data_IF_744345020490
#
_entry.id   IF_744345020490
#
_cell.length_a   1.000
_cell.length_b   1.000
_cell.length_c   1.000
_cell.angle_alpha   90.00
_cell.angle_beta   90.00
_cell.angle_gamma   90.00
#
_symmetry.space_group_name_H-M   'P 1'
#
loop_
_entity.id
_entity.type
_entity.pdbx_description
1 polymer ?
#
# COMPACT_ATOMS: atom_id res chain seq x y z
N UNK A 1 1.92 2.34 -18.76
CA UNK A 1 2.61 2.23 -17.31
C UNK A 1 4.17 2.10 -16.85
N UNK A 2 4.46 2.32 -16.07
CA UNK A 2 5.80 1.73 -15.53
C UNK A 2 5.80 1.00 -14.48
N UNK A 3 6.28 -0.25 -15.12
CA UNK A 3 6.72 -1.36 -13.73
C UNK A 3 7.53 -0.81 -12.45
N UNK A 4 7.22 -0.98 -11.32
CA UNK A 4 8.36 -0.57 -10.09
C UNK A 4 8.32 -1.78 -8.98
N UNK A 5 8.96 -1.99 -8.02
CA UNK A 5 9.10 -3.41 -7.45
C UNK A 5 9.09 -2.57 -6.30
N UNK A 6 8.23 -2.96 -4.83
CA UNK A 6 8.46 -2.51 -3.77
C UNK A 6 9.70 -3.13 -2.99
N UNK A 7 10.58 -1.99 -2.58
CA UNK A 7 11.98 -2.58 -2.13
C UNK A 7 12.39 -1.72 -0.82
N UNK A 8 12.88 -1.91 0.57
CA UNK A 8 13.17 -1.67 1.66
C UNK A 8 15.02 -1.28 1.64
N UNK A 9 15.03 -0.20 2.16
CA UNK A 9 16.66 0.25 2.02
C UNK A 9 17.18 -0.26 3.46
N UNK A 10 18.50 0.00 3.14
CA UNK A 10 19.46 -0.22 4.71
C UNK A 10 19.70 -1.27 5.46
N UNK A 11 19.45 -2.40 4.34
CA UNK A 11 19.41 -4.24 4.62
C UNK A 11 18.19 -4.31 5.48
N UNK A 12 17.22 -3.93 5.19
CA UNK A 12 15.86 -4.30 6.02
C UNK A 12 14.99 -5.09 4.83
N UNK A 13 15.73 -4.89 3.71
CA UNK A 13 14.74 -6.46 2.65
C UNK A 13 16.06 -7.45 2.67
N UNK A 14 15.56 -8.44 2.28
CA UNK A 14 16.58 -9.75 1.47
C UNK A 14 16.70 -9.63 0.25
N UNK A 15 15.83 -8.82 -0.29
CA UNK A 15 15.78 -8.38 -1.92
C UNK A 15 17.00 -7.09 -2.33
N UNK A 16 17.97 -7.63 -3.43
CA UNK A 16 18.89 -6.86 -3.63
C UNK A 16 18.57 -6.22 -4.64
N UNK A 17 18.82 -4.98 -5.25
CA UNK A 17 18.36 -3.97 -6.36
C UNK A 17 18.73 -4.68 -7.55
N UNK A 18 20.13 -4.86 -7.24
CA UNK A 18 20.53 -5.67 -8.59
C UNK A 18 19.43 -6.81 -9.14
N UNK A 19 19.05 -7.57 -8.06
CA UNK A 19 17.96 -8.79 -8.09
C UNK A 19 16.98 -8.50 -9.12
N UNK A 20 16.51 -6.98 -8.44
CA UNK A 20 14.84 -6.44 -9.02
C UNK A 20 15.63 -5.54 -10.56
N UNK A 21 16.38 -5.60 -11.07
CA UNK A 21 16.86 -4.97 -12.15
C UNK A 21 16.93 -6.39 -13.00
N UNK A 22 17.26 -7.36 -12.73
CA UNK A 22 16.86 -8.87 -13.70
C UNK A 22 15.75 -8.61 -14.00
N UNK A 23 14.47 -8.46 -12.94
CA UNK A 23 13.60 -8.90 -13.63
C UNK A 23 13.22 -8.40 -14.86
N UNK A 24 12.21 -8.89 -16.16
CA UNK A 24 11.82 -8.15 -16.98
C UNK A 24 10.86 -7.41 -17.00
N UNK A 25 10.76 -5.77 -17.57
CA UNK A 25 9.94 -5.00 -17.27
C UNK A 25 10.22 -4.15 -16.00
N UNK A 26 10.83 -4.26 -15.31
CA UNK A 26 11.01 -3.65 -14.32
C UNK A 26 12.16 -2.46 -14.38
N UNK A 27 11.01 -1.52 -13.97
CA UNK A 27 11.93 0.10 -14.44
C UNK A 27 12.49 0.55 -13.12
N UNK A 28 11.69 0.43 -12.13
CA UNK A 28 12.06 1.03 -10.74
C UNK A 28 11.73 0.84 -9.70
N UNK A 29 11.86 1.02 -8.15
CA UNK A 29 11.65 0.93 -6.96
C UNK A 29 10.96 1.83 -6.46
N UNK A 30 9.92 1.51 -5.84
CA UNK A 30 8.84 2.31 -4.98
C UNK A 30 9.46 1.66 -3.40
N UNK A 31 9.47 2.74 -2.92
CA UNK A 31 10.84 2.72 -1.40
C UNK A 31 10.17 3.64 -0.16
N UNK A 32 10.41 3.46 0.91
CA UNK A 32 10.47 4.47 2.36
C UNK A 32 11.56 4.64 3.01
N UNK A 33 11.81 5.38 3.80
CA UNK A 33 12.57 5.56 4.93
C UNK A 33 11.96 4.79 6.35
N UNK A 34 12.48 3.84 6.99
CA UNK A 34 11.53 3.20 7.60
C UNK A 34 12.08 3.69 9.03
N UNK A 35 13.39 4.54 9.56
CA UNK A 35 14.46 5.08 10.48
C UNK A 35 13.74 6.15 10.72
N UNK A 36 13.25 6.77 10.01
CA UNK A 36 12.46 8.61 9.90
C UNK A 36 11.25 7.98 10.82
N UNK A 37 11.31 8.45 12.06
CA UNK A 37 9.66 8.38 12.41
C UNK A 37 8.56 9.05 12.02
N UNK A 38 7.42 8.64 11.98
CA UNK A 38 6.36 9.38 11.71
C UNK A 38 6.04 10.54 12.06
N UNK A 39 5.76 11.86 11.11
CA UNK A 39 5.79 12.78 11.16
C UNK A 39 7.22 14.23 11.14
N UNK A 40 8.48 12.98 11.12
CA UNK A 40 9.50 13.97 10.69
C UNK A 40 9.55 14.69 9.69
N UNK A 41 10.43 15.39 9.68
CA UNK A 41 10.99 16.10 8.02
C UNK A 41 11.86 14.86 7.23
N UNK A 42 12.09 14.50 6.11
CA UNK A 42 12.68 13.36 5.68
C UNK A 42 13.43 14.51 4.84
N UNK A 43 15.27 14.41 5.16
CA UNK A 43 15.88 15.68 4.38
C UNK A 43 16.01 15.29 3.44
N UNK A 44 16.67 16.31 2.41
CA UNK A 44 16.64 15.89 1.02
C UNK A 44 18.10 15.23 0.45
N UNK A 45 19.11 15.32 1.51
CA UNK A 45 20.40 14.41 1.42
C UNK A 45 20.45 13.54 1.40
N UNK A 46 19.42 12.99 2.41
CA UNK A 46 19.05 11.48 2.57
C UNK A 46 18.18 10.85 1.34
N UNK A 47 17.30 11.38 0.94
CA UNK A 47 16.63 11.35 -0.43
C UNK A 47 17.44 11.00 -1.33
N UNK A 48 17.86 12.34 -1.71
CA UNK A 48 19.02 12.28 -2.85
C UNK A 48 20.45 11.26 -2.20
N UNK A 49 20.75 10.68 -1.57
CA UNK A 49 21.07 9.58 -1.18
C UNK A 49 20.87 8.35 -1.93
N UNK A 50 19.74 8.09 -0.95
CA UNK A 50 18.81 7.08 -1.46
C UNK A 50 18.91 6.61 -2.85
N UNK A 51 18.24 7.86 -3.57
CA UNK A 51 18.20 7.78 -5.27
C UNK A 51 19.50 7.51 -5.61
N UNK A 52 20.18 8.38 -5.58
CA UNK A 52 21.50 8.01 -6.59
C UNK A 52 22.05 6.00 -5.90
N UNK A 53 21.42 5.90 -4.71
CA UNK A 53 22.02 4.52 -4.37
C UNK A 53 20.99 3.56 -5.61
N UNK A 54 20.02 3.57 -6.08
CA UNK A 54 18.48 3.09 -6.65
C UNK A 54 19.49 3.29 -7.90
N UNK A 55 19.76 4.50 -8.32
CA UNK A 55 20.02 4.98 -9.75
C UNK A 55 21.22 4.13 -10.41
N UNK A 56 22.09 4.14 -9.45
CA UNK A 56 23.35 3.19 -9.59
C UNK A 56 22.88 1.36 -9.95
N UNK A 57 22.50 1.25 -8.91
CA UNK A 57 21.84 -0.46 -9.58
C UNK A 57 21.24 -0.56 -11.45
N UNK A 58 21.24 0.91 -11.70
CA UNK A 58 20.40 1.06 -13.37
C UNK A 58 18.57 1.30 -12.75
N UNK A 59 17.80 1.35 -11.70
CA UNK A 59 16.99 1.57 -11.63
C UNK A 59 16.41 3.19 -11.30
N UNK A 60 14.94 3.21 -11.43
CA UNK A 60 14.23 4.77 -11.23
C UNK A 60 13.85 4.64 -9.67
N UNK A 61 14.19 5.65 -9.02
CA UNK A 61 13.30 5.88 -7.68
C UNK A 61 12.11 7.19 -7.80
N UNK A 62 10.81 7.18 -8.16
CA UNK A 62 9.94 7.94 -8.49
C UNK A 62 8.82 7.69 -7.95
N UNK A 63 8.94 6.94 -7.22
CA UNK A 63 7.43 6.04 -6.49
C UNK A 63 8.44 5.81 -4.86
N UNK A 64 7.48 7.01 -3.68
CA UNK A 64 7.34 6.62 -2.47
C UNK A 64 6.33 5.90 -2.07
N UNK A 65 6.93 5.33 -0.71
CA UNK A 65 5.59 4.27 -0.15
C UNK A 65 6.34 3.91 1.06
N UNK A 66 5.36 4.17 2.15
CA UNK A 66 5.12 5.50 2.11
C UNK A 66 5.30 6.95 3.21
N UNK A 67 5.25 8.18 2.67
CA UNK A 67 5.44 9.21 3.73
C UNK A 67 4.11 8.59 4.56
N UNK A 68 4.71 8.44 5.97
CA UNK A 68 3.28 7.74 6.50
C UNK A 68 2.79 9.37 7.40
N UNK A 69 1.32 9.09 7.27
CA UNK A 69 0.70 10.28 8.29
C UNK A 69 0.72 10.09 9.54
N UNK A 70 1.24 10.99 10.08
CA UNK A 70 1.27 11.39 11.75
C UNK A 70 0.15 11.03 12.19
N UNK A 71 -0.50 10.39 14.04
CA UNK A 71 -1.73 9.66 14.12
C UNK A 71 -2.44 10.93 14.82
N UNK A 72 -1.72 11.84 14.89
CA UNK A 72 -2.04 13.26 15.60
C UNK A 72 -2.62 14.01 14.90
N UNK A 73 -2.39 13.95 12.91
CA UNK A 73 -3.28 14.42 12.04
C UNK A 73 -4.39 13.31 11.74
N UNK A 74 -4.62 12.28 11.57
CA UNK A 74 -5.25 11.66 11.66
C UNK A 74 -6.87 11.42 13.16
N UNK A 75 -6.64 11.73 14.39
CA UNK A 75 -7.16 12.09 15.35
C UNK A 75 -7.56 13.46 15.12
N UNK A 76 -7.27 14.63 14.82
CA UNK A 76 -7.35 15.69 14.86
C UNK A 76 -6.64 16.58 15.59
N UNK A 77 -5.38 16.23 16.54
CA UNK A 77 -5.25 16.97 17.92
C UNK A 77 -5.20 18.46 17.55
N UNK A 78 -4.21 18.69 18.45
CA UNK A 78 -4.41 20.09 18.06
C UNK A 78 -2.74 20.23 17.90
N UNK A 79 -1.98 19.42 17.56
CA UNK A 79 -0.41 19.39 17.14
C UNK A 79 -0.12 18.87 15.88
N UNK A 80 -1.18 18.63 14.83
CA UNK A 80 -1.54 18.19 13.85
C UNK A 80 -0.76 19.27 12.73
N UNK A 81 -1.01 20.41 13.19
CA UNK A 81 -0.82 21.55 12.01
C UNK A 81 0.95 21.38 12.04
N UNK A 82 1.72 21.10 13.40
CA UNK A 82 3.00 21.29 12.88
C UNK A 82 3.35 19.71 12.03
N UNK A 83 3.10 18.56 12.61
CA UNK A 83 2.83 17.62 11.52
C UNK A 83 2.63 17.53 9.96
N UNK A 84 1.48 18.43 9.63
CA UNK A 84 1.45 18.60 8.39
C UNK A 84 2.13 19.75 7.86
N UNK A 85 3.11 20.29 8.62
CA UNK A 85 3.93 21.46 8.07
C UNK A 85 5.07 20.36 7.66
N UNK A 86 5.18 19.54 8.61
CA UNK A 86 6.47 19.05 8.20
C UNK A 86 6.52 17.79 7.29
N UNK A 87 5.04 17.47 7.11
CA UNK A 87 4.80 16.29 5.93
C UNK A 87 4.71 17.32 4.56
N UNK A 88 4.68 18.80 4.24
CA UNK A 88 4.90 19.59 3.36
C UNK A 88 5.90 19.90 2.75
N UNK A 89 7.06 19.80 4.06
CA UNK A 89 8.41 19.83 4.03
C UNK A 89 9.12 18.90 3.51
N UNK A 90 8.77 17.60 3.83
CA UNK A 90 8.79 16.40 3.35
C UNK A 90 8.48 16.06 1.68
N UNK A 91 7.67 16.64 1.56
CA UNK A 91 6.97 16.57 -0.23
C UNK A 91 7.93 17.55 -1.04
N UNK A 92 8.03 18.81 -0.57
CA UNK A 92 9.13 19.70 -1.24
C UNK A 92 10.32 18.80 -1.80
N UNK A 93 10.50 18.22 -0.22
CA UNK A 93 12.29 17.44 -0.62
C UNK A 93 12.23 16.66 -1.47
N UNK A 94 11.04 15.79 -1.52
CA UNK A 94 11.08 14.88 -2.57
C UNK A 94 10.63 15.69 -4.00
N UNK A 95 9.92 16.31 -4.24
CA UNK A 95 9.65 17.12 -5.70
C UNK A 95 11.22 17.55 -5.95
N UNK A 96 11.82 18.11 -4.71
CA UNK A 96 13.46 18.54 -5.74
C UNK A 96 14.23 17.33 -5.94
N UNK A 97 13.79 16.18 -5.12
CA UNK A 97 14.64 15.37 -5.50
C UNK A 97 14.12 14.14 -6.86
N UNK A 98 12.52 14.64 -7.40
CA UNK A 98 12.01 14.39 -8.62
C UNK A 98 11.44 13.11 -8.42
N UNK A 99 10.50 12.55 -7.43
CA UNK A 99 9.82 12.06 -6.88
C UNK A 99 8.86 12.61 -7.87
N UNK A 100 7.67 11.85 -8.03
CA UNK A 100 6.44 12.10 -9.15
C UNK A 100 5.01 11.79 -8.39
N UNK A 101 5.24 10.35 -7.55
CA UNK A 101 4.06 9.83 -6.82
C UNK A 101 4.23 8.93 -5.34
N UNK A 102 3.72 9.44 -4.89
CA UNK A 102 3.36 9.19 -3.08
C UNK A 102 2.24 8.71 -3.18
N UNK A 103 2.35 7.02 -2.53
CA UNK A 103 1.49 6.35 -2.11
C UNK A 103 1.14 6.49 -0.52
N UNK A 104 0.28 6.73 0.06
CA UNK A 104 0.23 6.62 1.59
C UNK A 104 -1.09 6.23 2.12
N UNK A 105 -1.22 6.07 3.46
CA UNK A 105 -2.74 5.67 3.90
C UNK A 105 -2.89 6.01 5.09
N UNK A 106 -4.26 5.91 5.50
CA UNK A 106 -4.48 6.65 6.41
C UNK A 106 -5.45 5.68 7.23
N UNK A 107 -4.94 4.35 7.22
CA UNK A 107 -4.83 3.41 8.24
C UNK A 107 -5.04 4.28 9.75
N UNK A 108 -6.10 3.81 10.76
CA UNK A 108 -5.60 4.35 11.86
C UNK A 108 -4.91 3.36 12.43
N UNK A 109 -4.01 3.68 13.14
CA UNK A 109 -2.77 2.68 13.99
C UNK A 109 -2.05 2.22 13.60
N UNK A 110 -2.72 1.15 12.61
CA UNK A 110 -1.38 0.04 12.12
C UNK A 110 -2.05 0.11 10.46
N UNK A 111 -0.99 -0.45 9.61
CA UNK A 111 -1.50 -0.51 8.18
C UNK A 111 -2.57 -1.75 7.70
N UNK A 112 -1.84 -2.83 7.40
CA UNK A 112 -2.32 -3.75 6.60
C UNK A 112 -2.31 -5.11 7.94
N UNK A 113 -3.37 -5.71 7.97
CA UNK A 113 -3.48 -6.92 8.75
C UNK A 113 -3.63 -8.16 8.71
N UNK A 114 -2.92 -9.40 8.65
CA UNK A 114 -3.20 -10.78 8.44
C UNK A 114 -2.90 -11.60 10.09
N UNK A 115 -4.03 -12.33 9.96
CA UNK A 115 -3.44 -13.60 11.14
C UNK A 115 -2.91 -14.68 11.21
N UNK A 116 -2.53 -14.60 10.13
CA UNK A 116 -1.32 -15.75 9.78
C UNK A 116 -0.13 -15.24 8.45
N UNK A 117 1.20 -15.14 8.84
CA UNK A 117 2.20 -14.59 8.00
C UNK A 117 2.57 -15.83 7.40
N UNK A 118 2.50 -17.42 7.82
CA UNK A 118 2.70 -18.53 6.87
C UNK A 118 1.28 -19.48 6.93
N UNK A 119 0.62 -19.24 5.87
CA UNK A 119 -0.52 -20.23 5.81
C UNK A 119 -0.24 -20.76 4.78
N UNK A 120 -0.32 -22.52 5.00
CA UNK A 120 0.44 -23.83 4.06
C UNK A 120 -0.63 -23.53 2.61
N UNK A 121 -0.30 -23.58 1.88
CA UNK A 121 -0.54 -24.13 0.71
C UNK A 121 -0.57 -25.10 -0.19
N UNK A 122 -1.74 -25.80 -0.57
CA UNK A 122 -1.99 -27.16 -1.06
C UNK A 122 -0.70 -27.52 -1.88
N UNK A 123 0.30 -26.48 -2.92
CA UNK A 123 1.74 -26.68 -3.45
C UNK A 123 3.00 -26.56 -2.68
N UNK A 124 2.58 -26.87 -1.52
CA UNK A 124 3.72 -26.93 -0.63
C UNK A 124 4.31 -25.20 -0.22
N UNK A 125 3.56 -24.57 -1.23
CA UNK A 125 4.06 -22.82 -0.58
C UNK A 125 3.08 -22.07 0.65
N UNK A 126 3.90 -20.93 1.10
CA UNK A 126 3.47 -20.74 1.98
C UNK A 126 2.42 -18.69 1.58
N UNK A 127 1.52 -18.87 1.70
CA UNK A 127 1.04 -17.50 1.92
C UNK A 127 0.76 -16.74 3.03
N UNK A 128 0.33 -15.10 2.65
CA UNK A 128 -0.28 -14.71 4.08
C UNK A 128 -1.80 -14.95 4.00
N UNK A 129 -2.58 -15.34 5.14
CA UNK A 129 -3.93 -15.24 5.27
C UNK A 129 -4.82 -14.65 6.20
N UNK A 130 -5.92 -13.84 6.39
CA UNK A 130 -6.92 -12.83 7.31
C UNK A 130 -7.66 -14.08 7.37
N UNK A 131 -8.33 -14.98 8.23
CA UNK A 131 -9.24 -15.67 9.37
C UNK A 131 -9.65 -14.80 9.75
N UNK A 132 -10.76 -14.60 9.90
CA UNK A 132 -12.15 -13.99 10.32
C UNK A 132 -12.25 -13.96 12.43
N UNK A 133 -12.57 -15.25 12.32
CA UNK A 133 -12.45 -16.11 13.78
C UNK A 133 -11.69 -15.61 14.80
N UNK A 134 -10.15 -15.61 14.05
CA UNK A 134 -8.57 -15.94 14.71
C UNK A 134 -8.85 -14.51 14.84
N UNK A 135 -8.80 -13.17 14.28
CA UNK A 135 -8.67 -12.04 13.98
C UNK A 135 -9.53 -11.57 15.27
N UNK A 136 -10.96 -12.02 15.26
CA UNK A 136 -12.12 -11.25 16.35
C UNK A 136 -11.56 -12.04 17.82
N UNK A 137 -10.69 -13.41 17.89
CA UNK A 137 -10.41 -13.59 19.03
C UNK A 137 -9.26 -12.91 19.54
N UNK A 138 -8.21 -12.04 19.30
CA UNK A 138 -7.32 -11.44 19.10
C UNK A 138 -7.69 -10.18 19.81
N UNK A 139 -7.08 -9.90 21.29
CA UNK A 139 -6.87 -8.51 21.99
C UNK A 139 -5.60 -7.75 21.22
N UNK A 140 -5.61 -6.30 20.99
CA UNK A 140 -4.31 -5.72 20.60
C UNK A 140 -3.27 -5.71 21.10
N UNK A 141 -3.81 -6.12 22.81
CA UNK A 141 -2.84 -6.46 23.81
C UNK A 141 -2.25 -7.84 23.51
N UNK A 142 -2.70 -9.00 22.92
CA UNK A 142 -2.20 -9.92 22.62
C UNK A 142 -1.37 -9.85 21.33
N UNK A 143 -1.90 -9.17 20.12
CA UNK A 143 -0.86 -8.80 19.16
C UNK A 143 0.18 -8.17 19.85
N UNK A 144 0.40 -7.14 20.01
CA UNK A 144 1.43 -6.39 20.61
C UNK A 144 2.47 -7.22 21.54
N UNK A 145 1.66 -7.91 22.77
CA UNK A 145 2.50 -8.57 23.38
C UNK A 145 3.49 -9.55 22.58
N UNK A 146 2.89 -10.72 21.85
CA UNK A 146 3.05 -11.50 20.56
C UNK A 146 4.58 -11.09 19.44
N UNK A 147 4.08 -9.80 19.22
CA UNK A 147 5.36 -9.35 18.88
C UNK A 147 6.36 -8.53 19.24
N UNK A 148 6.15 -8.09 21.01
CA UNK A 148 7.07 -7.50 21.85
C UNK A 148 8.05 -8.98 22.66
N UNK A 149 7.46 -10.42 22.73
CA UNK A 149 7.85 -11.73 23.41
C UNK A 149 8.83 -11.71 22.06
N UNK A 150 8.95 -11.64 20.84
CA UNK A 150 9.64 -12.35 19.38
C UNK A 150 9.14 -13.14 19.12
N UNK A 151 7.76 -13.76 19.36
CA UNK A 151 7.30 -14.87 18.64
C UNK A 151 6.90 -14.90 16.88
N UNK A 152 6.68 -13.79 17.01
CA UNK A 152 7.10 -13.11 15.51
C UNK A 152 7.94 -13.27 14.87
N UNK A 153 9.14 -13.36 14.08
CA UNK A 153 10.41 -13.40 13.80
C UNK A 153 10.57 -12.07 12.90
N UNK A 154 9.36 -11.70 12.28
CA UNK A 154 9.62 -10.53 11.82
C UNK A 154 8.64 -9.37 12.32
N UNK A 155 9.48 -8.28 11.84
CA UNK A 155 8.32 -6.93 11.60
C UNK A 155 7.68 -6.20 10.90
N UNK A 156 6.50 -6.29 10.49
CA UNK A 156 5.10 -5.83 9.64
C UNK A 156 5.72 -4.14 9.56
N UNK A 157 5.51 -3.84 8.05
CA UNK A 157 5.45 -2.30 8.03
C UNK A 157 4.00 -1.97 8.87
N UNK A 158 4.39 -0.60 9.45
CA UNK A 158 3.71 0.54 10.65
C UNK A 158 3.35 -0.83 11.93
N UNK A 159 4.41 -1.51 12.00
CA UNK A 159 4.38 -2.67 13.34
C UNK A 159 5.79 -1.92 13.69
N UNK A 160 6.10 -1.31 14.15
CA UNK A 160 7.68 -1.18 14.37
C UNK A 160 7.04 -0.76 16.02
N UNK A 161 8.39 -1.41 16.86
CA UNK A 161 8.24 -1.81 18.01
C UNK A 161 8.46 -0.46 18.91
N UNK A 162 9.03 0.89 18.22
CA UNK A 162 8.80 1.61 19.03
C UNK A 162 7.38 2.18 19.52
N UNK A 163 6.37 1.73 18.19
CA UNK A 163 5.48 2.85 18.36
C UNK A 163 4.36 1.73 19.32
N UNK A 164 4.41 0.65 19.93
CA UNK A 164 3.76 -0.51 20.39
C UNK A 164 3.25 0.07 21.48
N UNK A 165 4.30 1.05 22.47
CA UNK A 165 3.68 1.88 23.91
C UNK A 165 2.35 2.94 23.57
N UNK A 166 2.44 3.89 22.07
CA UNK A 166 1.80 4.47 21.82
C UNK A 166 0.26 3.57 21.42
N UNK A 167 0.53 2.73 20.72
CA UNK A 167 -0.88 1.86 19.89
C UNK A 167 -1.92 1.71 20.61
N UNK A 168 -1.71 1.41 21.72
CA UNK A 168 -3.09 0.82 22.88
C UNK A 168 -3.60 2.23 23.21
N UNK A 169 -3.43 3.26 23.36
CA UNK A 169 -4.04 4.63 23.89
C UNK A 169 -4.33 4.89 22.50
N UNK A 170 -3.68 5.32 21.20
CA UNK A 170 -4.68 5.49 20.19
C UNK A 170 -5.96 4.47 20.01
N UNK A 171 -5.84 2.96 20.42
CA UNK A 171 -7.11 2.34 19.94
C UNK A 171 -8.36 2.82 20.79
N UNK A 172 -7.97 2.97 21.90
CA UNK A 172 -8.41 4.04 23.17
C UNK A 172 -9.31 5.00 22.41
N UNK A 173 -8.49 5.78 22.09
CA UNK A 173 -9.12 7.08 21.40
C UNK A 173 -9.72 6.97 20.07
N UNK A 174 -9.60 6.06 19.48
CA UNK A 174 -10.84 5.92 18.08
C UNK A 174 -11.40 5.07 18.53
N UNK A 175 -12.05 4.39 19.75
CA UNK A 175 -13.29 3.69 19.99
C UNK A 175 -14.63 4.92 19.81
N UNK A 176 -14.14 6.00 20.01
CA UNK A 176 -15.15 7.64 20.49
C UNK A 176 -14.82 8.45 19.36
N UNK A 177 -14.23 7.59 18.03
CA UNK A 177 -14.31 8.32 16.77
C UNK A 177 -15.32 7.68 15.63
N UNK A 178 -16.19 8.90 15.11
CA UNK A 178 -16.94 8.31 14.71
C UNK A 178 -16.51 8.71 12.62
N UNK A 179 -17.24 7.68 11.94
CA UNK A 179 -16.80 8.16 10.17
C UNK A 179 -16.78 9.28 9.76
N UNK A 180 -17.45 9.69 10.30
CA UNK A 180 -17.56 11.18 10.13
C UNK A 180 -16.73 12.29 10.38
N UNK A 181 -16.64 12.20 11.65
CA UNK A 181 -15.58 12.90 12.62
C UNK A 181 -13.66 12.46 11.85
N UNK A 182 -13.54 10.80 11.37
CA UNK A 182 -12.46 10.56 10.78
C UNK A 182 -12.51 11.40 9.38
N UNK A 183 -13.00 11.64 8.82
CA UNK A 183 -13.14 12.14 7.47
C UNK A 183 -13.19 13.92 7.33
N UNK A 184 -13.75 14.46 8.87
CA UNK A 184 -13.62 15.83 8.83
C UNK A 184 -11.90 15.96 9.04
N UNK A 185 -11.14 14.87 9.68
CA UNK A 185 -9.60 14.79 10.01
C UNK A 185 -9.05 15.08 8.67
N UNK A 186 -9.41 14.00 7.77
CA UNK A 186 -8.69 13.82 6.36
C UNK A 186 -8.91 14.49 5.54
N UNK A 187 -10.10 15.08 5.54
CA UNK A 187 -10.27 16.39 4.98
C UNK A 187 -9.11 17.69 5.15
N UNK A 188 -9.31 17.89 6.48
CA UNK A 188 -8.21 19.31 6.95
C UNK A 188 -6.85 18.84 6.23
N UNK A 189 -6.44 17.65 6.69
CA UNK A 189 -5.07 17.25 6.11
C UNK A 189 -5.20 17.18 4.60
N UNK A 190 -6.20 17.13 3.85
CA UNK A 190 -5.96 17.22 1.88
C UNK A 190 -5.81 18.52 1.75
N UNK A 191 -6.62 19.15 2.33
CA UNK A 191 -6.91 21.04 1.92
C UNK A 191 -5.33 21.40 2.21
N UNK A 192 -5.41 20.76 3.57
CA UNK A 192 -3.51 21.62 3.83
C UNK A 192 -2.59 21.22 2.43
N UNK A 193 -2.66 20.11 2.46
CA UNK A 193 -1.37 18.78 1.53
C UNK A 193 -1.76 19.42 -0.07
N UNK A 194 -2.92 19.31 -0.39
CA UNK A 194 -3.39 19.25 -1.88
C UNK A 194 -2.85 20.62 -2.84
N UNK A 195 -2.80 21.65 -2.15
CA UNK A 195 -2.47 23.14 -3.11
C UNK A 195 -0.81 22.77 -3.52
N UNK A 196 -0.20 21.99 -2.43
CA UNK A 196 1.41 21.55 -2.46
C UNK A 196 1.80 20.31 -3.53
N UNK A 197 0.68 19.57 -3.19
CA UNK A 197 0.94 18.46 -4.60
C UNK A 197 0.81 18.75 -5.76
N UNK A 198 -0.10 20.01 -5.70
CA UNK A 198 -0.26 20.91 -7.26
C UNK A 198 0.78 21.42 -7.35
N UNK A 199 1.38 22.08 -6.57
CA UNK A 199 2.50 23.08 -7.20
C UNK A 199 3.89 22.33 -7.35
N UNK A 200 4.00 20.91 -6.87
CA UNK A 200 4.99 20.27 -6.86
C UNK A 200 4.80 19.27 -8.02
N UNK A 201 3.62 19.25 -8.73
CA UNK A 201 3.81 17.94 -9.53
C UNK A 201 3.80 16.54 -9.01
N UNK A 202 3.26 16.35 -7.76
CA UNK A 202 3.18 14.93 -7.40
C UNK A 202 1.55 14.70 -7.15
N UNK A 203 1.63 13.18 -7.68
CA UNK A 203 0.86 12.44 -7.38
C UNK A 203 -0.17 11.83 -6.21
N UNK A 204 -0.98 12.08 -5.30
CA UNK A 204 -1.19 11.16 -4.43
C UNK A 204 -2.05 9.92 -4.52
N UNK A 205 -1.33 8.96 -4.09
CA UNK A 205 -2.17 7.66 -4.26
C UNK A 205 -3.00 7.06 -2.47
N UNK A 206 -4.01 7.46 -2.15
CA UNK A 206 -4.38 6.56 -0.26
C UNK A 206 -4.56 5.46 -1.12
N UNK A 207 -3.89 4.52 -0.35
CA UNK A 207 -4.10 3.07 -0.33
C UNK A 207 -5.08 2.77 0.78
N UNK A 208 -6.30 1.56 -0.09
CA UNK A 208 -7.51 1.43 0.75
C UNK A 208 -7.15 0.89 2.14
N UNK A 209 -8.15 0.48 2.75
CA UNK A 209 -7.97 -0.26 4.17
C UNK A 209 -7.48 -1.55 4.01
N UNK A 210 -6.78 -2.68 4.50
CA UNK A 210 -6.64 -4.05 4.42
C UNK A 210 -6.42 -4.31 5.98
N UNK A 211 -7.41 -5.33 6.00
CA UNK A 211 -8.85 -5.85 5.21
C UNK A 211 -9.58 -4.51 5.08
N UNK A 212 -10.60 -4.53 4.19
CA UNK A 212 -11.63 -3.64 3.88
C UNK A 212 -12.76 -3.80 4.69
N UNK A 213 -12.65 -3.94 6.34
CA UNK A 213 -13.94 -3.46 6.70
C UNK A 213 -12.95 -3.17 8.41
N UNK A 214 -14.09 -3.23 9.12
CA UNK A 214 -13.72 -2.45 10.60
C UNK A 214 -13.01 -3.68 11.86
N UNK A 215 -11.76 -3.26 11.86
CA UNK A 215 -10.84 -4.29 12.48
C UNK A 215 -10.35 -3.95 13.99
N UNK A 216 -10.72 -4.31 14.88
CA UNK A 216 -10.37 -3.90 16.37
C UNK A 216 -10.88 -2.95 17.29
N UNK A 217 -12.11 -2.25 16.55
CA UNK A 217 -12.72 -0.89 16.92
C UNK A 217 -12.55 0.15 16.18
N UNK A 218 -11.62 0.14 15.43
CA UNK A 218 -10.68 1.01 14.43
C UNK A 218 -11.53 0.94 13.23
N UNK A 219 -11.64 2.77 13.06
CA UNK A 219 -12.86 3.11 12.16
C UNK A 219 -11.56 2.46 10.40
N UNK A 220 -12.17 1.95 9.53
CA UNK A 220 -11.75 1.73 8.10
C UNK A 220 -12.85 2.48 7.31
N UNK A 221 -12.18 3.09 6.45
CA UNK A 221 -13.08 4.18 5.65
C UNK A 221 -13.03 4.48 4.28
N UNK A 222 -11.64 3.37 4.14
CA UNK A 222 -11.96 3.49 2.46
C UNK A 222 -11.49 1.72 1.65
N UNK A 223 -12.65 0.97 1.59
CA UNK A 223 -12.95 -0.29 1.29
C UNK A 223 -13.58 -0.77 0.51
N UNK A 224 -14.82 0.08 -0.15
CA UNK A 224 -15.35 0.13 -1.37
C UNK A 224 -15.91 1.07 -2.41
N UNK A 225 -16.35 1.18 -3.42
CA UNK A 225 -16.54 2.29 -4.39
C UNK A 225 -17.57 3.29 -3.70
N UNK A 226 -18.37 3.50 -2.84
CA UNK A 226 -19.13 4.52 -2.04
C UNK A 226 -18.17 5.42 -1.35
N UNK A 227 -16.95 4.39 -0.72
CA UNK A 227 -15.93 4.95 0.22
C UNK A 227 -15.05 5.92 -0.36
N UNK A 228 -14.55 5.03 -1.37
CA UNK A 228 -13.50 5.85 -2.15
C UNK A 228 -14.41 7.34 -2.79
N UNK A 229 -15.33 7.18 -3.36
CA UNK A 229 -16.20 8.34 -4.08
C UNK A 229 -15.97 9.52 -2.91
N UNK A 230 -16.65 9.07 -1.63
CA UNK A 230 -16.13 9.93 -0.31
C UNK A 230 -15.38 10.33 -0.60
N UNK A 231 -14.13 9.82 -0.03
CA UNK A 231 -12.88 10.08 0.04
C UNK A 231 -12.16 11.28 -1.40
N UNK A 232 -12.50 11.02 -2.43
CA UNK A 232 -11.92 11.57 -3.41
C UNK A 232 -12.79 12.83 -3.56
N UNK A 233 -14.06 12.57 -3.02
CA UNK A 233 -15.12 13.74 -2.98
C UNK A 233 -14.64 15.03 -1.55
N UNK A 234 -13.66 14.65 -0.81
CA UNK A 234 -13.55 15.32 0.49
C UNK A 234 -12.26 16.52 -0.49
N UNK A 235 -12.13 16.23 -1.42
CA UNK A 235 -11.00 17.60 -2.31
C UNK A 235 -10.93 17.11 -3.97
N UNK A 236 -11.36 18.15 -4.39
CA UNK A 236 -11.01 18.08 -5.84
C UNK A 236 -9.80 18.18 -6.39
N UNK A 237 -9.02 18.75 -5.80
CA UNK A 237 -7.57 18.32 -6.50
C UNK A 237 -7.10 17.48 -7.51
N UNK A 238 -7.01 17.22 -9.07
CA UNK A 238 -6.37 16.18 -9.58
C UNK A 238 -5.57 15.49 -8.77
N UNK A 239 -4.51 15.56 -8.08
CA UNK A 239 -3.69 14.87 -7.38
C UNK A 239 -4.12 14.05 -6.41
N UNK A 240 -5.25 14.73 -5.92
CA UNK A 240 -5.38 13.33 -4.81
C UNK A 240 -6.33 12.29 -5.32
N UNK A 241 -5.65 11.79 -5.72
CA UNK A 241 -5.88 9.59 -5.99
C UNK A 241 -5.67 9.05 -5.22
N UNK A 242 -6.50 7.46 -5.96
CA UNK A 242 -6.07 6.46 -5.28
C UNK A 242 -4.92 5.35 -5.79
N UNK A 243 -4.42 4.54 -4.52
CA UNK A 243 -3.59 3.17 -5.27
C UNK A 243 -4.42 2.51 -4.72
N UNK A 244 -4.76 2.33 -6.39
CA UNK A 244 -6.09 0.89 -6.24
C UNK A 244 -5.34 -0.41 -6.17
N UNK A 245 -5.49 -0.51 -4.84
CA UNK A 245 -4.48 -2.00 -4.80
C UNK A 245 -5.40 -3.04 -4.95
N UNK A 246 -5.87 -3.97 -5.69
CA UNK A 246 -6.93 -5.18 -6.00
C UNK A 246 -6.65 -6.38 -5.18
N UNK A 247 -5.96 -7.04 -4.72
CA UNK A 247 -6.23 -7.74 -3.22
C UNK A 247 -6.68 -7.08 -2.10
N UNK A 248 -6.46 -5.73 -1.53
CA UNK A 248 -7.20 -5.12 -0.09
C UNK A 248 -8.79 -4.99 -0.91
N UNK A 249 -9.06 -4.71 -1.94
CA UNK A 249 -10.49 -4.23 -2.58
C UNK A 249 -11.05 -5.70 -2.90
N UNK A 250 -10.29 -6.40 -2.97
CA UNK A 250 -10.40 -7.52 -3.39
C UNK A 250 -11.41 -8.51 -2.66
N UNK A 251 -10.09 -8.38 -1.12
CA UNK A 251 -10.76 -9.08 0.19
C UNK A 251 -12.53 -9.00 0.32
N UNK A 252 -12.66 -8.06 -0.17
CA UNK A 252 -14.46 -7.86 -0.17
C UNK A 252 -14.98 -8.19 -1.26
N UNK A 253 -15.63 -9.62 -1.07
CA UNK A 253 -16.64 -10.11 -2.11
C UNK A 253 -17.77 -9.52 -3.03
N UNK A 254 -17.89 -8.22 -2.08
CA UNK A 254 -18.74 -7.38 -3.11
C UNK A 254 -18.53 -6.22 -3.80
N UNK A 255 -16.97 -5.98 -3.83
CA UNK A 255 -16.60 -5.27 -4.56
C UNK A 255 -16.32 -5.83 -6.14
N UNK A 256 -16.68 -5.19 -7.09
CA UNK A 256 -16.25 -5.47 -8.34
C UNK A 256 -15.04 -5.16 -9.03
N UNK A 257 -14.00 -5.27 -8.47
CA UNK A 257 -12.58 -4.83 -8.63
C UNK A 257 -12.21 -4.28 -10.50
N UNK A 258 -12.58 -5.01 -11.23
CA UNK A 258 -12.55 -4.65 -12.78
C UNK A 258 -13.40 -3.26 -12.98
N UNK A 259 -14.70 -3.33 -11.96
CA UNK A 259 -15.54 -1.95 -12.82
C UNK A 259 -14.87 -0.64 -12.20
N UNK A 260 -14.21 -1.03 -10.68
CA UNK A 260 -13.68 0.03 -9.91
C UNK A 260 -12.49 0.96 -10.65
N UNK A 261 -11.58 -0.40 -11.30
CA UNK A 261 -10.41 -0.01 -11.95
C UNK A 261 -10.95 0.92 -13.21
N UNK A 262 -11.78 0.77 -13.80
CA UNK A 262 -12.69 1.11 -14.92
C UNK A 262 -13.01 2.66 -14.59
N UNK A 263 -14.02 2.88 -13.59
CA UNK A 263 -14.24 3.90 -12.95
C UNK A 263 -13.02 4.82 -12.64
N UNK A 264 -12.43 4.85 -11.76
CA UNK A 264 -11.13 5.52 -11.32
C UNK A 264 -10.13 5.85 -11.76
N UNK A 265 -9.80 5.13 -12.97
CA UNK A 265 -8.90 5.62 -14.17
C UNK A 265 -9.53 6.48 -15.26
N UNK A 266 -10.88 5.99 -15.32
CA UNK A 266 -11.55 7.24 -16.06
C UNK A 266 -11.56 8.73 -15.63
N UNK A 267 -11.43 8.54 -14.26
CA UNK A 267 -11.70 9.95 -13.63
C UNK A 267 -10.16 10.45 -13.56
N UNK A 268 -9.25 9.91 -14.13
CA UNK A 268 -8.03 10.49 -14.12
C UNK A 268 -6.80 10.41 -12.62
N UNK A 269 -8.18 9.36 -11.18
CA UNK A 269 -7.54 9.17 -9.96
C UNK A 269 -7.17 8.15 -9.30
N UNK A 270 -5.88 7.38 -10.27
CA UNK A 270 -5.48 6.35 -10.22
C UNK A 270 -3.97 6.59 -10.98
N UNK A 271 -2.91 6.93 -9.55
CA UNK A 271 -1.80 7.49 -9.92
C UNK A 271 -1.01 6.12 -9.82
N UNK A 272 -1.07 5.01 -9.30
CA UNK A 272 -0.50 3.80 -8.57
C UNK A 272 -1.78 2.92 -8.30
N UNK A 273 -0.98 1.45 -8.69
CA UNK A 273 -1.76 0.41 -8.76
C UNK A 273 -1.02 -1.02 -8.31
N UNK A 274 -1.58 -1.67 -7.30
CA UNK A 274 -0.68 -2.68 -6.53
C UNK A 274 -1.74 -3.81 -7.13
N UNK A 275 -1.32 -4.38 -7.77
CA UNK A 275 -1.70 -5.60 -8.48
C UNK A 275 -1.20 -7.22 -7.82
N UNK A 276 -1.85 -7.32 -7.38
CA UNK A 276 -2.02 -8.55 -6.24
C UNK A 276 -3.38 -9.96 -6.97
N UNK A 277 -3.42 -10.91 -6.48
CA UNK A 277 -4.41 -11.70 -6.01
C UNK A 277 -4.59 -12.40 -5.13
N UNK A 278 -5.93 -12.65 -4.46
CA UNK A 278 -6.55 -13.23 -3.61
C UNK A 278 -7.18 -14.81 -3.66
N UNK A 279 -7.63 -15.71 -3.02
CA UNK A 279 -7.94 -16.55 -2.77
C UNK A 279 -9.33 -16.80 -1.41
N UNK A 280 -10.56 -16.50 -1.73
CA UNK A 280 -11.25 -16.75 -0.70
C UNK A 280 -12.30 -18.45 -0.42
N UNK A 281 -11.42 -18.29 1.10
CA UNK A 281 -11.92 -19.68 1.95
C UNK A 281 -13.17 -19.79 2.29
N UNK A 282 -13.62 -18.30 3.06
CA UNK A 282 -15.00 -18.07 3.08
C UNK A 282 -15.68 -16.57 2.61
N UNK A 283 -16.57 -15.90 3.15
CA UNK A 283 -17.09 -14.66 2.48
C UNK A 283 -15.74 -13.55 3.30
N UNK A 284 -15.23 -14.03 4.42
CA UNK A 284 -14.33 -13.16 4.84
C UNK A 284 -12.55 -13.49 5.44
N UNK A 285 -12.71 -14.89 5.21
CA UNK A 285 -11.72 -15.40 5.47
C UNK A 285 -10.89 -15.62 4.13
N UNK A 286 -9.69 -15.01 3.77
CA UNK A 286 -8.96 -15.15 2.39
C UNK A 286 -7.56 -15.55 2.69
N UNK A 287 -6.68 -15.99 1.53
CA UNK A 287 -5.24 -15.89 1.30
C UNK A 287 -4.87 -15.25 0.33
N UNK A 288 -3.19 -14.53 0.35
CA UNK A 288 -2.92 -14.63 -0.81
C UNK A 288 -2.50 -15.38 -1.90
N UNK A 289 -2.60 -15.40 -2.98
CA UNK A 289 -2.79 -16.27 -3.86
C UNK A 289 -1.66 -15.86 -5.36
N UNK A 290 -0.57 -16.78 -5.70
CA UNK A 290 -0.38 -16.44 -7.06
C UNK A 290 -0.98 -15.20 -8.01
N UNK A 291 -0.47 -14.32 -8.65
CA UNK A 291 -1.17 -13.76 -9.55
C UNK A 291 -1.86 -13.73 -10.79
N UNK A 292 -1.90 -14.84 -10.91
CA UNK A 292 -2.56 -15.51 -12.33
C UNK A 292 -3.91 -15.45 -11.93
N UNK A 293 -4.87 -15.23 -12.37
CA UNK A 293 -6.58 -15.06 -12.28
C UNK A 293 -6.95 -16.26 -12.28
N UNK A 294 -6.17 -17.83 -12.58
CA UNK A 294 -6.93 -19.15 -11.95
C UNK A 294 -6.10 -19.70 -10.59
N UNK A 295 -5.31 -18.76 -10.31
CA UNK A 295 -4.94 -19.33 -8.83
C UNK A 295 -5.80 -18.49 -7.41
N UNK A 296 -6.02 -17.38 -7.95
CA UNK A 296 -7.18 -16.33 -6.91
C UNK A 296 -8.62 -16.31 -7.57
N UNK A 297 -9.40 -15.16 -6.77
CA UNK A 297 -10.54 -15.66 -7.27
C UNK A 297 -10.99 -13.42 -7.93
N UNK A 298 -10.11 -13.07 -8.10
CA UNK A 298 -9.50 -11.84 -8.92
C UNK A 298 -9.25 -12.13 -10.43
N UNK A 299 -10.30 -11.64 -11.82
CA UNK A 299 -9.85 -11.49 -13.32
C UNK A 299 -8.96 -10.74 -13.01
N UNK A 300 -7.77 -11.14 -13.09
CA UNK A 300 -6.24 -9.80 -13.06
C UNK A 300 -6.44 -9.45 -14.71
N UNK A 301 -6.87 -10.67 -15.83
CA UNK A 301 -6.57 -10.05 -17.12
C UNK A 301 -7.97 -8.87 -17.27
N UNK A 302 -9.07 -8.96 -16.45
CA UNK A 302 -10.22 -7.68 -16.59
C UNK A 302 -9.93 -6.86 -16.15
N UNK A 303 -9.25 -6.57 -14.81
CA UNK A 303 -8.88 -5.69 -14.05
C UNK A 303 -7.53 -5.03 -15.06
N UNK A 304 -6.53 -5.71 -15.80
CA UNK A 304 -5.53 -5.24 -16.40
C UNK A 304 -5.95 -4.09 -18.15
N UNK A 305 -6.98 -5.22 -18.45
CA UNK A 305 -7.74 -4.53 -19.34
C UNK A 305 -8.51 -3.47 -18.84
N UNK A 306 -9.61 -3.10 -17.83
CA UNK A 306 -9.79 -1.74 -17.39
C UNK A 306 -8.91 -0.82 -17.05
N UNK A 307 -7.63 -1.50 -16.98
CA UNK A 307 -7.07 0.00 -16.53
C UNK A 307 -6.30 0.50 -18.11
N UNK A 308 -6.29 -0.59 -18.76
CA UNK A 308 -5.68 -0.06 -20.50
C UNK A 308 -6.60 0.81 -21.23
N UNK A 309 -7.96 0.08 -21.54
CA UNK A 309 -8.92 0.65 -22.23
C UNK A 309 -9.37 2.42 -21.01
N UNK A 310 -8.87 2.51 -19.72
CA UNK A 310 -9.36 3.86 -19.56
C UNK A 310 -8.40 4.50 -19.08
N UNK A 311 -7.10 4.34 -19.82
CA UNK A 311 -5.91 5.26 -19.95
C UNK A 311 -4.97 5.51 -18.99
N UNK A 312 -5.13 4.17 -18.09
CA UNK A 312 -3.54 4.36 -17.05
C UNK A 312 -2.55 4.14 -17.49
N UNK A 313 -1.84 5.36 -17.19
CA UNK A 313 -0.47 5.44 -17.23
C UNK A 313 0.54 5.44 -16.47
N UNK A 314 -0.31 5.53 -15.16
CA UNK A 314 0.88 5.93 -14.30
C UNK A 314 1.95 4.75 -13.35
N UNK A 315 2.12 4.31 -12.02
CA UNK A 315 3.06 3.35 -11.30
C UNK A 315 2.15 1.71 -11.22
N UNK A 316 2.88 0.68 -11.14
CA UNK A 316 2.49 -0.46 -11.18
C UNK A 316 2.82 -1.29 -10.57
N UNK A 317 2.90 -2.16 -9.76
CA UNK A 317 3.84 -2.97 -8.77
C UNK A 317 2.94 -4.81 -8.65
N UNK A 318 3.53 -5.83 -8.40
CA UNK A 318 3.31 -6.58 -8.06
C UNK A 318 3.65 -6.75 -6.71
N UNK A 319 2.27 -6.60 -6.19
CA UNK A 319 2.47 -5.91 -5.01
C UNK A 319 2.76 -7.63 -3.76
N UNK A 320 1.80 -7.83 -2.77
CA UNK A 320 2.72 -9.41 -2.07
C UNK A 320 2.10 -10.48 -2.79
N UNK A 321 3.40 -11.26 -2.58
CA UNK A 321 3.42 -12.88 -3.06
C UNK A 321 3.51 -13.68 -2.27
N UNK A 322 2.99 -15.08 -2.57
CA UNK A 322 3.55 -16.36 -1.54
C UNK A 322 5.00 -16.23 -1.84
N UNK A 323 5.48 -17.76 -0.47
CA UNK A 323 6.75 -17.57 -0.13
C UNK A 323 7.09 -19.14 -0.90
N UNK A 324 7.32 -19.08 -1.92
CA UNK A 324 7.96 -20.27 -3.01
C UNK A 324 9.61 -20.56 -2.43
N UNK A 325 9.70 -21.77 -3.16
CA UNK A 325 11.04 -22.42 -3.26
C UNK A 325 11.95 -21.90 -2.05
N UNK A 326 11.60 -22.08 -0.80
CA UNK A 326 11.84 -21.79 -0.12
C UNK A 326 12.84 -20.30 0.49
N UNK A 327 12.37 -19.59 -0.11
CA UNK A 327 12.79 -18.18 -0.01
C UNK A 327 13.07 -17.78 1.60
N UNK A 328 13.78 -17.24 1.55
CA UNK A 328 13.53 -16.46 3.41
C UNK A 328 12.98 -15.22 2.75
N UNK A 329 12.18 -14.43 3.55
CA UNK A 329 12.16 -12.69 3.24
C UNK A 329 11.13 -12.45 3.70
N UNK A 330 10.41 -11.09 4.19
CA UNK A 330 9.45 -10.42 4.78
C UNK A 330 8.60 -11.11 4.12
N UNK A 331 7.72 -11.59 4.88
CA UNK A 331 5.82 -12.28 4.29
C UNK A 331 5.16 -11.33 3.25
N UNK A 332 5.06 -11.96 2.68
CA UNK A 332 4.68 -11.42 1.58
C UNK A 332 5.81 -10.57 0.27
N UNK A 333 6.99 -10.33 0.69
CA UNK A 333 7.43 -9.31 -0.03
C UNK A 333 9.00 -10.13 -0.68
N UNK A 334 8.77 -11.23 -0.88
CA UNK A 334 10.18 -12.34 -1.66
C UNK A 334 10.23 -12.10 -2.90
N UNK A 335 11.34 -12.04 -3.89
CA UNK A 335 11.56 -11.95 -4.39
C UNK A 335 10.99 -12.85 -5.82
N UNK A 336 10.69 -13.96 -5.93
CA UNK A 336 10.56 -15.00 -6.50
C UNK A 336 8.76 -15.19 -7.47
N UNK A 337 7.91 -15.24 -6.33
CA UNK A 337 6.70 -14.85 -7.06
C UNK A 337 6.31 -13.22 -7.14
N UNK A 338 6.74 -12.58 -6.56
CA UNK A 338 6.43 -11.44 -7.18
C UNK A 338 7.44 -11.14 -8.25
N UNK A 339 8.21 -11.77 -8.80
CA UNK A 339 9.26 -11.66 -9.90
C UNK A 339 8.11 -11.78 -10.97
N UNK A 340 7.80 -13.42 -10.35
CA UNK A 340 6.70 -14.24 -11.50
C UNK A 340 5.00 -13.10 -11.95
N UNK A 341 4.78 -12.38 -11.13
CA UNK A 341 4.27 -11.69 -11.18
C UNK A 341 3.76 -10.69 -12.10
N UNK A 342 5.81 -9.88 -12.00
CA UNK A 342 5.83 -8.55 -12.75
C UNK A 342 5.77 -9.04 -14.09
N UNK A 343 6.05 -10.28 -14.49
CA UNK A 343 6.19 -11.10 -15.83
C UNK A 343 4.60 -11.44 -16.41
N UNK A 344 4.61 -11.77 -15.30
CA UNK A 344 2.35 -11.97 -16.01
C UNK A 344 1.66 -10.81 -16.21
N UNK A 345 1.77 -10.11 -15.14
CA UNK A 345 1.32 -8.70 -15.34
C UNK A 345 1.87 -7.89 -16.88
N UNK A 346 2.63 -7.85 -16.87
CA UNK A 346 3.92 -7.44 -18.29
C UNK A 346 2.87 -8.12 -19.70
N UNK A 347 3.19 -9.21 -19.63
CA UNK A 347 2.20 -10.19 -20.06
C UNK A 347 1.03 -9.88 -20.75
N UNK A 348 -0.18 -9.46 -19.87
CA UNK A 348 -1.35 -9.16 -19.97
C UNK A 348 -1.44 -7.80 -20.82
N UNK A 349 -0.02 -7.06 -20.02
CA UNK A 349 -0.68 -5.78 -20.43
C UNK A 349 0.08 -5.83 -22.16
N UNK A 350 0.89 -6.24 -22.69
CA UNK A 350 1.16 -6.70 -24.02
C UNK A 350 0.22 -7.24 -24.78
N UNK A 351 -0.50 -8.47 -23.92
CA UNK A 351 -1.38 -8.95 -24.89
C UNK A 351 -2.79 -7.83 -25.05
N UNK A 352 -3.14 -7.04 -24.16
CA UNK A 352 -4.44 -5.88 -24.08
C UNK A 352 -4.26 -5.18 -25.18
N UNK A 353 -2.79 -4.78 -24.72
CA UNK A 353 -2.12 -3.87 -26.05
C UNK A 353 -1.86 -3.72 -27.57
N UNK A 354 -2.07 -5.22 -28.00
CA UNK A 354 -1.64 -5.89 -29.24
C UNK A 354 -3.40 -5.88 -29.69
N UNK A 355 -4.03 -6.21 -28.71
CA UNK A 355 -5.82 -5.86 -29.01
C UNK A 355 -6.26 -5.34 -29.39
N UNK A 356 -5.99 -3.99 -29.20
CA UNK A 356 -6.70 -3.05 -29.39
C UNK A 356 -5.37 -2.34 -30.96
N UNK A 357 -4.81 -3.00 -31.53
CA UNK A 357 -3.30 -2.30 -32.64
C UNK A 357 -4.64 -3.16 -34.03
#
# INVERSE_FOLDING_TARGET
MKMVFRWWPNGDDTVQLEQIRQIPGVSGVATMFSDIPAGEVWPKETILALKDQVNKAGLEMEVIESVNVHEDIKKGLSTRDEYISNYITTMKNLHEAGIKCICYNLMPVMDWFRSRLEYPLSDGSFAMAYEHSVAQGLSMEKIIHSMMDGSQDMTLPGWEPERFPAMAKDIEFYKNVSAEEYFKNIRYFLDAVMPYAEEYDLDFGVHPDDPPWPLFGLPKVIGNVESIRTFLGLNDSPRNGLTLCTGSLGANTENDVPAMAKEFCAMGRVPFVHLRNVRHVTKTDFHESAHLSTEGDLDMYEIVKALYENGFDGYIRPDHGRRIWDEVSRPGYGLYDRALGACYISGLWEAVAKSHR
#
